data_IF_457136383955
#
_entry.id   IF_457136383955
#
_cell.length_a   1.000
_cell.length_b   1.000
_cell.length_c   1.000
_cell.angle_alpha   90.00
_cell.angle_beta   90.00
_cell.angle_gamma   90.00
#
_symmetry.space_group_name_H-M   'P 1'
#
loop_
_entity.id
_entity.type
_entity.pdbx_description
1 polymer ?
#
# COMPACT_ATOMS: atom_id res chain seq x y z
N UNK A 1 -37.11 19.88 32.26
CA UNK A 1 -35.66 19.85 32.68
C UNK A 1 -35.70 18.20 31.52
N UNK A 2 -36.03 17.49 32.18
CA UNK A 2 -35.95 15.81 31.42
C UNK A 2 -36.06 16.04 29.70
N UNK A 3 -36.13 17.07 29.10
CA UNK A 3 -36.49 16.79 27.47
C UNK A 3 -35.53 17.67 26.86
N UNK A 4 -34.55 18.30 27.28
CA UNK A 4 -33.91 18.94 27.20
C UNK A 4 -31.90 17.99 26.81
N UNK A 5 -31.94 17.13 27.51
CA UNK A 5 -30.83 16.09 27.62
C UNK A 5 -31.09 15.33 26.69
N UNK A 6 -32.28 15.30 26.24
CA UNK A 6 -32.24 13.75 25.32
C UNK A 6 -31.72 14.38 23.45
N UNK A 7 -31.62 15.98 23.01
CA UNK A 7 -31.17 16.15 22.24
C UNK A 7 -29.61 16.44 21.88
N UNK A 8 -29.45 16.22 22.65
CA UNK A 8 -27.86 16.45 22.71
C UNK A 8 -27.03 14.99 22.60
N UNK A 9 -27.91 14.16 22.71
CA UNK A 9 -27.09 12.56 22.26
C UNK A 9 -27.52 12.46 20.98
N UNK A 10 -28.38 12.90 20.05
CA UNK A 10 -28.51 12.90 18.98
C UNK A 10 -27.15 13.24 18.14
N UNK A 11 -27.30 14.67 18.09
CA UNK A 11 -26.38 15.64 17.24
C UNK A 11 -24.82 14.64 17.35
N UNK A 12 -24.56 13.80 18.67
CA UNK A 12 -22.74 13.42 18.35
C UNK A 12 -23.01 12.09 17.39
N UNK A 13 -23.55 11.39 16.69
CA UNK A 13 -23.25 10.67 16.14
C UNK A 13 -23.48 11.00 15.08
N UNK A 14 -23.21 11.81 13.97
CA UNK A 14 -23.45 12.44 13.01
C UNK A 14 -21.94 12.68 12.04
N UNK A 15 -20.47 12.90 13.06
CA UNK A 15 -19.28 12.70 12.85
C UNK A 15 -18.12 11.48 12.61
N UNK A 16 -19.53 10.22 12.33
CA UNK A 16 -18.95 9.25 11.69
C UNK A 16 -18.38 9.45 10.15
N UNK A 17 -17.36 9.88 10.37
CA UNK A 17 -16.17 10.38 9.29
C UNK A 17 -16.71 9.30 8.38
N UNK A 18 -17.36 9.04 7.08
CA UNK A 18 -17.11 8.65 5.90
C UNK A 18 -15.99 8.51 5.41
N UNK A 19 -15.62 7.64 5.83
CA UNK A 19 -14.23 7.35 5.05
C UNK A 19 -14.09 6.96 3.96
N UNK A 20 -13.90 7.84 2.87
CA UNK A 20 -14.76 7.35 1.32
C UNK A 20 -13.59 6.18 1.46
N UNK A 21 -13.61 5.38 0.79
CA UNK A 21 -13.44 3.76 -0.16
C UNK A 21 -11.69 4.65 -0.32
N UNK A 22 -10.90 4.01 -0.25
CA UNK A 22 -9.23 3.90 -0.30
C UNK A 22 -9.00 4.12 -2.12
N UNK A 23 -8.41 5.16 -2.41
CA UNK A 23 -8.18 5.42 -3.37
C UNK A 23 -6.71 5.40 -4.01
N UNK A 24 -6.81 4.63 -5.04
CA UNK A 24 -4.99 4.04 -5.56
C UNK A 24 -4.14 5.59 -5.83
N UNK A 25 -4.99 6.63 -6.51
CA UNK A 25 -4.20 7.74 -7.12
C UNK A 25 -3.97 8.72 -5.69
N UNK A 26 -4.17 8.36 -4.53
CA UNK A 26 -3.59 9.00 -3.02
C UNK A 26 -3.07 8.37 -2.15
N UNK A 27 -2.54 6.37 -2.06
CA UNK A 27 -2.18 5.49 -1.60
C UNK A 27 -0.45 5.62 -2.89
N UNK A 28 -0.34 4.18 -1.68
CA UNK A 28 1.51 3.94 -2.42
C UNK A 28 1.26 3.11 -3.45
N UNK A 29 1.58 3.20 -4.52
CA UNK A 29 1.53 2.46 -5.63
C UNK A 29 3.05 1.63 -5.73
N UNK A 30 3.11 0.32 -6.04
CA UNK A 30 4.34 -0.46 -6.05
C UNK A 30 4.21 -1.30 -7.27
N UNK A 31 5.73 -1.64 -7.76
CA UNK A 31 5.10 -3.19 -8.45
C UNK A 31 6.15 -4.20 -8.06
N UNK A 32 6.09 -5.49 -7.79
CA UNK A 32 7.10 -6.30 -7.01
C UNK A 32 7.27 -6.99 -8.62
N UNK A 33 9.25 -6.75 -8.64
CA UNK A 33 10.34 -6.79 -9.20
C UNK A 33 10.34 -8.61 -8.68
N UNK A 34 10.69 -9.20 -9.64
CA UNK A 34 11.23 -10.52 -9.26
C UNK A 34 12.54 -10.86 -9.11
N UNK A 35 13.09 -11.52 -8.89
CA UNK A 35 14.27 -11.70 -8.07
C UNK A 35 15.55 -11.86 -9.20
N UNK A 36 14.95 -12.94 -10.04
CA UNK A 36 15.66 -13.36 -11.34
C UNK A 36 15.57 -12.46 -12.18
N UNK A 37 14.65 -11.28 -12.46
CA UNK A 37 14.91 -10.31 -13.07
C UNK A 37 15.74 -9.20 -12.67
N UNK A 38 15.50 -8.62 -11.59
CA UNK A 38 16.16 -8.15 -10.35
C UNK A 38 17.84 -8.26 -10.59
N UNK A 39 18.11 -9.62 -10.43
CA UNK A 39 19.52 -9.67 -10.91
C UNK A 39 20.05 -9.74 -12.71
N UNK A 40 19.67 -9.53 -13.31
CA UNK A 40 19.52 -9.24 -14.94
C UNK A 40 20.05 -7.93 -14.86
N UNK A 41 19.20 -6.75 -14.37
CA UNK A 41 19.88 -5.72 -14.46
C UNK A 41 20.57 -5.40 -13.49
N UNK A 42 21.40 -6.03 -12.44
CA UNK A 42 22.04 -5.22 -11.52
C UNK A 42 20.97 -4.31 -10.45
N UNK A 43 19.48 -4.73 -9.99
CA UNK A 43 18.68 -4.05 -9.45
C UNK A 43 18.38 -4.69 -8.23
N UNK A 44 17.63 -4.13 -7.29
CA UNK A 44 17.02 -4.59 -6.05
C UNK A 44 16.22 -5.52 -6.24
N UNK A 45 15.96 -6.40 -5.98
CA UNK A 45 14.57 -7.47 -6.16
C UNK A 45 13.74 -6.54 -5.05
N UNK A 46 12.35 -7.04 -5.27
CA UNK A 46 10.92 -6.55 -4.25
C UNK A 46 10.42 -6.00 -4.52
N UNK A 47 9.35 -4.86 -3.90
CA UNK A 47 8.48 -3.79 -3.68
C UNK A 47 9.03 -2.58 -4.34
N UNK A 48 9.34 -2.18 -5.33
CA UNK A 48 9.38 -0.83 -6.33
C UNK A 48 8.12 0.08 -6.32
N UNK A 49 8.42 1.36 -5.01
CA UNK A 49 7.24 2.06 -5.02
C UNK A 49 7.36 2.95 -6.25
N UNK A 50 6.18 3.04 -6.76
CA UNK A 50 6.22 4.35 -7.99
C UNK A 50 6.35 5.95 -7.60
N UNK A 51 6.78 6.90 -8.03
CA UNK A 51 7.09 8.11 -7.57
C UNK A 51 5.58 8.63 -7.84
N UNK A 52 5.09 9.31 -6.78
CA UNK A 52 4.18 10.08 -6.83
C UNK A 52 4.41 12.00 -5.99
N UNK A 53 3.53 13.18 -6.36
CA UNK A 53 4.37 13.89 -5.81
C UNK A 53 4.07 14.54 -4.50
N UNK A 54 2.83 13.53 -4.03
CA UNK A 54 2.64 14.18 -2.87
C UNK A 54 3.21 12.52 -1.85
N UNK A 55 4.13 11.54 -2.32
CA UNK A 55 4.89 10.63 -1.53
C UNK A 55 6.51 11.85 -0.73
N UNK A 56 6.67 11.30 0.37
CA UNK A 56 7.50 11.79 1.08
C UNK A 56 9.08 11.64 0.25
N UNK A 57 9.46 12.45 -0.15
CA UNK A 57 11.00 12.65 -1.38
C UNK A 57 11.79 11.32 -0.49
N UNK A 58 12.46 10.81 -1.33
CA UNK A 58 13.40 9.83 -1.15
C UNK A 58 14.55 10.13 -2.34
N UNK A 59 15.82 10.12 -1.44
CA UNK A 59 17.23 10.20 -2.60
C UNK A 59 17.49 9.07 -3.54
N UNK A 60 16.50 8.69 -3.72
CA UNK A 60 16.64 7.60 -4.93
C UNK A 60 15.21 6.83 -5.04
N UNK A 61 14.89 5.97 -5.78
CA UNK A 61 13.96 4.82 -6.36
C UNK A 61 14.02 3.84 -5.60
N UNK A 62 12.81 3.78 -4.19
CA UNK A 62 12.58 3.11 -2.98
C UNK A 62 12.53 1.69 -3.88
N UNK A 63 13.27 0.47 -3.14
CA UNK A 63 12.97 -0.68 -3.08
C UNK A 63 12.88 -1.38 -1.80
N UNK A 64 12.05 -2.46 -1.57
CA UNK A 64 10.99 -2.77 -0.14
C UNK A 64 11.72 -4.28 -0.26
N UNK A 65 12.65 -4.51 0.31
CA UNK A 65 13.33 -6.02 0.41
C UNK A 65 12.36 -6.62 1.90
N UNK A 66 11.79 -6.72 2.50
CA UNK A 66 11.57 -6.78 3.89
C UNK A 66 10.24 -6.17 4.46
N UNK A 67 9.32 -6.99 4.71
CA UNK A 67 7.96 -6.10 5.58
C UNK A 67 8.73 -4.97 6.81
N UNK A 68 9.99 -5.09 7.25
CA UNK A 68 10.12 -3.72 8.12
C UNK A 68 10.64 -2.54 7.37
N UNK A 69 10.96 -2.56 6.08
CA UNK A 69 11.14 -1.67 4.96
C UNK A 69 10.06 -1.30 4.52
N UNK A 70 8.90 -1.84 4.17
CA UNK A 70 7.81 -1.57 4.22
C UNK A 70 6.92 -1.30 5.09
N UNK A 71 7.09 -1.08 6.13
CA UNK A 71 6.22 -0.43 7.38
C UNK A 71 7.04 0.58 7.48
N UNK A 72 8.24 1.02 7.65
CA UNK A 72 9.40 1.65 7.66
C UNK A 72 8.64 3.09 6.44
N UNK A 73 8.78 2.68 5.23
CA UNK A 73 8.08 2.99 3.96
C UNK A 73 6.64 3.71 4.51
N UNK A 74 5.53 3.02 4.37
CA UNK A 74 4.58 3.34 4.91
C UNK A 74 4.31 4.72 6.04
N UNK A 75 4.96 4.32 7.41
CA UNK A 75 4.64 4.91 8.42
C UNK A 75 5.32 6.61 8.33
N UNK A 76 6.66 6.80 7.49
CA UNK A 76 6.66 7.88 7.03
C UNK A 76 5.94 8.89 6.61
N UNK A 77 4.67 8.44 5.77
CA UNK A 77 3.86 9.18 4.61
C UNK A 77 3.02 9.61 5.58
N UNK A 78 2.46 10.87 4.85
CA UNK A 78 1.06 11.18 5.48
C UNK A 78 0.11 10.36 5.86
N UNK A 79 -0.68 10.96 6.80
CA UNK A 79 -1.94 9.71 7.57
C UNK A 79 -2.82 9.62 6.14
N UNK A 80 -2.98 10.59 5.43
CA UNK A 80 -3.92 10.61 4.28
C UNK A 80 -3.70 9.58 3.45
N UNK A 81 -1.93 9.47 3.41
CA UNK A 81 -1.58 8.47 2.65
C UNK A 81 -1.53 7.14 3.04
N UNK A 82 -1.38 6.97 4.48
CA UNK A 82 -1.33 5.75 4.86
C UNK A 82 -2.52 5.20 4.40
N UNK A 83 -3.83 6.05 5.07
CA UNK A 83 -5.14 5.60 5.09
C UNK A 83 -5.39 5.36 3.71
N UNK A 84 -5.16 5.37 2.82
CA UNK A 84 -5.04 4.76 1.17
C UNK A 84 -4.56 3.79 0.79
N UNK A 85 -3.89 3.52 1.77
CA UNK A 85 -3.00 2.50 1.60
C UNK A 85 -2.39 1.83 0.63
N UNK A 86 -1.32 0.66 0.62
CA UNK A 86 -0.24 0.29 -0.54
C UNK A 86 -0.99 -0.71 -1.25
N UNK A 87 -0.53 -0.21 -2.56
CA UNK A 87 -1.68 -0.64 -3.75
C UNK A 87 -0.35 -1.36 -4.44
N UNK A 88 -0.37 -2.75 -4.87
CA UNK A 88 1.02 -4.02 -5.20
C UNK A 88 0.33 -4.77 -5.87
N UNK A 89 1.27 -4.20 -7.95
CA UNK A 89 0.69 -4.86 -8.46
C UNK A 89 2.31 -5.98 -8.97
N UNK A 90 1.75 -7.27 -9.42
CA UNK A 90 2.59 -8.10 -9.88
C UNK A 90 2.43 -9.17 -10.62
N UNK A 91 3.38 -10.01 -10.94
CA UNK A 91 3.42 -10.47 -12.46
C UNK A 91 2.66 -12.29 -12.32
N UNK A 92 3.13 -12.43 -12.93
CA UNK A 92 3.21 -14.58 -12.93
C UNK A 92 3.26 -14.81 -11.76
N UNK A 93 2.39 -15.56 -10.75
CA UNK A 93 3.21 -16.38 -9.49
C UNK A 93 4.43 -16.79 -9.65
N UNK A 94 4.65 -17.52 -10.72
CA UNK A 94 5.53 -18.79 -11.03
C UNK A 94 7.48 -17.85 -11.44
N UNK A 95 6.76 -16.72 -11.81
CA UNK A 95 7.98 -15.64 -11.55
C UNK A 95 8.98 -15.72 -10.42
N UNK A 96 8.49 -15.71 -9.20
CA UNK A 96 8.87 -15.23 -7.97
C UNK A 96 8.87 -16.83 -7.14
N UNK A 97 10.13 -16.55 -6.25
CA UNK A 97 11.14 -17.72 -5.58
C UNK A 97 10.04 -18.06 -4.20
N UNK A 98 10.59 -18.78 -3.78
CA UNK A 98 10.23 -19.25 -2.07
C UNK A 98 10.55 -17.91 -1.52
N UNK A 99 11.23 -17.25 -1.40
CA UNK A 99 12.05 -16.40 -0.58
C UNK A 99 10.78 -15.28 -1.04
N UNK A 100 10.56 -14.95 -2.16
CA UNK A 100 9.80 -13.51 -2.37
C UNK A 100 8.44 -14.14 -2.02
N UNK A 101 7.97 -15.11 -2.08
CA UNK A 101 6.59 -15.55 -1.60
C UNK A 101 6.30 -15.55 -0.47
N UNK A 102 7.48 -16.27 0.08
CA UNK A 102 7.34 -16.14 1.72
C UNK A 102 7.12 -14.48 2.47
N UNK A 103 7.91 -13.08 1.70
CA UNK A 103 7.80 -12.14 1.99
C UNK A 103 6.77 -11.59 1.57
N UNK A 104 5.64 -12.06 0.05
CA UNK A 104 4.55 -11.54 0.33
C UNK A 104 3.14 -12.31 1.11
N UNK A 105 3.69 -13.38 1.71
CA UNK A 105 3.07 -13.68 2.80
C UNK A 105 2.61 -13.15 4.15
N UNK A 106 4.32 -12.80 4.73
CA UNK A 106 4.33 -12.10 5.20
C UNK A 106 3.40 -10.73 5.53
N UNK A 107 3.60 -10.21 4.27
CA UNK A 107 2.84 -8.57 4.06
C UNK A 107 1.65 -8.54 3.83
N UNK A 108 0.76 -9.76 3.76
CA UNK A 108 -0.50 -9.86 4.06
C UNK A 108 -1.15 -9.83 5.24
N UNK A 109 0.04 -10.74 6.30
CA UNK A 109 -0.38 -11.02 7.65
C UNK A 109 0.11 -9.76 8.02
N UNK A 110 1.07 -8.96 8.02
CA UNK A 110 1.58 -7.68 8.96
C UNK A 110 0.95 -6.36 8.84
N UNK A 111 0.33 -5.58 7.64
CA UNK A 111 0.11 -4.55 6.89
C UNK A 111 -1.53 -4.68 7.37
N UNK A 112 -2.51 -5.26 7.75
CA UNK A 112 -3.60 -4.83 8.68
C UNK A 112 -3.18 -5.18 10.52
N UNK A 113 -2.41 -5.87 10.73
CA UNK A 113 -2.18 -5.36 12.21
C UNK A 113 -1.73 -4.05 12.74
N UNK A 114 -1.05 -3.03 11.38
CA UNK A 114 -0.84 -1.66 11.34
C UNK A 114 -2.04 -1.04 10.89
N UNK A 115 -3.48 -1.30 11.03
CA UNK A 115 -4.31 -0.57 9.91
C UNK A 115 -3.72 -0.49 8.25
N UNK A 116 -2.90 -0.79 7.94
CA UNK A 116 -2.59 -0.25 6.69
C UNK A 116 -3.51 -0.91 6.08
N UNK A 117 -4.24 -0.31 4.58
CA UNK A 117 -4.87 -1.43 3.56
C UNK A 117 -4.03 -1.45 2.62
N UNK A 118 -3.91 -3.09 2.19
CA UNK A 118 -3.48 -3.88 0.95
C UNK A 118 -4.12 -4.24 0.04
N UNK A 119 -3.75 -3.26 -1.30
CA UNK A 119 -4.70 -3.85 -2.15
C UNK A 119 -3.42 -4.58 -3.54
N UNK A 120 -3.89 -5.83 -3.55
CA UNK A 120 -3.14 -6.86 -4.36
C UNK A 120 -3.91 -6.93 -5.82
N UNK A 121 -2.99 -6.42 -7.07
CA UNK A 121 -3.49 -7.26 -8.14
C UNK A 121 -2.42 -7.55 -9.39
N UNK A 122 -2.93 -8.84 -9.86
CA UNK A 122 -1.79 -9.07 -10.93
C UNK A 122 -1.67 -7.64 -12.22
N UNK A 123 -0.72 -7.94 -13.15
CA UNK A 123 -0.79 -6.68 -13.97
C UNK A 123 -1.83 -7.53 -15.24
N UNK A 124 -1.96 -8.25 -15.30
CA UNK A 124 -2.30 -8.89 -16.07
C UNK A 124 -4.42 -8.72 -16.16
N UNK A 125 -4.52 -8.44 -14.77
CA UNK A 125 -6.23 -8.10 -14.17
C UNK A 125 -6.66 -6.84 -14.44
N UNK A 126 -5.58 -6.10 -14.64
CA UNK A 126 -5.60 -4.74 -14.55
C UNK A 126 -6.30 -4.04 -16.36
N UNK A 127 -7.34 -3.50 -15.84
CA UNK A 127 -8.35 -3.43 -17.60
C UNK A 127 -7.34 -2.66 -18.75
N UNK A 128 -6.72 -1.80 -18.08
CA UNK A 128 -5.53 -0.79 -19.08
C UNK A 128 -4.15 -1.09 -19.11
N UNK A 129 -3.95 -2.54 -18.24
CA UNK A 129 -2.37 -2.91 -18.21
C UNK A 129 -2.04 -1.47 -16.88
N UNK A 130 -0.61 -1.99 -16.51
CA UNK A 130 0.10 -1.35 -15.92
C UNK A 130 1.16 0.11 -16.76
N UNK A 131 0.88 0.86 -16.50
CA UNK A 131 1.28 2.14 -16.63
C UNK A 131 2.47 2.47 -16.10
N UNK A 132 3.30 2.09 -16.23
CA UNK A 132 4.59 3.32 -15.76
C UNK A 132 5.43 4.58 -16.12
N UNK A 133 5.03 5.34 -15.51
CA UNK A 133 5.49 6.65 -16.03
C UNK A 133 7.28 6.87 -15.48
#
# INVERSE_FOLDING_TARGET
MKRIITLLIFLAIANSAIAGEPQREKGISAHALPKRVADISGQPWGLQVSYAPYLKSEPGQPYLQSVKDVLAYVEKQEKSVVENGLWVVTTHPSAYSEQETKFFEKLKMELPKHNIPLFWARGSELKNGFKSY
#
